data_IF_095500849867
#
_entry.id   IF_095500849867
#
_cell.length_a   1.000
_cell.length_b   1.000
_cell.length_c   1.000
_cell.angle_alpha   90.00
_cell.angle_beta   90.00
_cell.angle_gamma   90.00
#
_symmetry.space_group_name_H-M   'P 1'
#
loop_
_entity.id
_entity.type
_entity.pdbx_description
1 polymer ?
#
# COMPACT_ATOMS: atom_id res chain seq x y z
N UNK A 1 25.72 28.61 -2.88
CA UNK A 1 25.29 27.61 -3.69
C UNK A 1 24.33 27.22 -3.05
N UNK A 2 23.03 26.92 -3.91
CA UNK A 2 21.81 26.19 -3.09
C UNK A 2 22.24 25.06 -2.72
N UNK A 3 22.37 24.14 -1.70
CA UNK A 3 22.52 22.62 -1.92
C UNK A 3 21.56 22.04 -2.00
N UNK A 4 21.68 21.92 -3.78
CA UNK A 4 20.32 21.25 -4.19
C UNK A 4 20.47 19.80 -4.03
N UNK A 5 21.63 19.29 -3.09
CA UNK A 5 21.98 17.87 -2.62
C UNK A 5 20.80 17.83 -1.65
N UNK A 6 20.82 18.82 -0.43
CA UNK A 6 20.03 18.96 0.56
C UNK A 6 19.04 19.07 0.61
N UNK A 7 18.40 19.77 -0.73
CA UNK A 7 16.71 19.43 -0.93
C UNK A 7 16.48 18.45 -1.55
N UNK A 8 17.05 17.80 -2.52
CA UNK A 8 16.40 16.46 -2.82
C UNK A 8 16.42 15.52 -2.22
N UNK A 9 17.34 15.25 -1.30
CA UNK A 9 17.28 14.12 -0.45
C UNK A 9 16.17 14.12 0.58
N UNK A 10 15.50 15.67 0.86
CA UNK A 10 14.65 16.32 1.73
C UNK A 10 13.03 15.55 1.10
N UNK A 11 12.76 15.96 -0.34
CA UNK A 11 11.95 15.02 -1.32
C UNK A 11 11.96 13.71 -1.43
N UNK A 12 12.74 13.09 -1.56
CA UNK A 12 12.89 11.68 -1.47
C UNK A 12 12.41 11.18 0.07
N UNK A 13 12.72 11.24 1.11
CA UNK A 13 11.84 11.14 1.92
C UNK A 13 10.32 11.18 2.33
N UNK A 14 10.02 12.26 1.86
CA UNK A 14 8.80 12.74 1.70
C UNK A 14 8.25 11.35 0.59
N UNK A 15 8.68 11.47 -0.55
CA UNK A 15 8.40 10.83 -1.36
C UNK A 15 7.87 8.82 -0.86
N UNK A 16 9.27 8.83 -0.53
CA UNK A 16 8.77 7.13 0.47
C UNK A 16 8.02 6.97 1.12
N UNK A 17 7.84 8.21 2.25
CA UNK A 17 6.86 8.36 3.63
C UNK A 17 5.61 8.28 2.65
N UNK A 18 4.93 8.75 1.90
CA UNK A 18 4.02 8.78 1.39
C UNK A 18 3.50 7.59 0.50
N UNK A 19 4.52 7.27 -0.12
CA UNK A 19 4.07 6.04 -1.08
C UNK A 19 3.92 4.83 0.29
N UNK A 20 4.86 4.42 1.61
CA UNK A 20 4.67 3.58 2.42
C UNK A 20 2.73 3.97 2.76
N UNK A 21 2.41 5.16 3.35
CA UNK A 21 0.93 5.20 3.80
C UNK A 21 -0.05 5.07 2.79
N UNK A 22 0.34 5.59 1.59
CA UNK A 22 -0.86 5.29 0.28
C UNK A 22 -0.95 3.68 0.31
N UNK A 23 0.67 3.13 0.43
CA UNK A 23 0.37 1.19 0.60
C UNK A 23 -0.52 0.71 1.81
N UNK A 24 -0.66 1.40 2.76
CA UNK A 24 -1.02 0.73 3.83
C UNK A 24 -2.56 1.45 3.52
N UNK A 25 -3.02 2.36 3.20
CA UNK A 25 -4.02 2.63 2.78
C UNK A 25 -4.93 1.86 1.73
N UNK A 26 -4.04 1.30 0.74
CA UNK A 26 -4.61 0.89 -0.24
C UNK A 26 -5.09 -0.74 0.40
N UNK A 27 -4.16 -1.02 1.58
CA UNK A 27 -4.21 -2.62 2.36
C UNK A 27 -5.53 -2.52 2.86
N UNK A 28 -5.64 -1.51 3.78
CA UNK A 28 -6.94 -1.67 4.30
C UNK A 28 -8.01 -1.45 3.41
N UNK A 29 -8.15 -0.66 2.81
CA UNK A 29 -9.43 -0.40 1.40
C UNK A 29 -9.60 -1.93 0.83
N UNK A 30 -8.29 -2.24 0.72
CA UNK A 30 -8.52 -3.91 0.09
C UNK A 30 -9.51 -4.94 0.98
N UNK A 31 -8.87 -4.96 2.03
CA UNK A 31 -9.37 -5.78 3.14
C UNK A 31 -10.89 -5.54 3.42
N UNK A 32 -10.73 -3.90 3.64
CA UNK A 32 -12.61 -3.86 3.93
C UNK A 32 -13.44 -4.62 2.49
N UNK A 33 -12.61 -4.26 1.72
CA UNK A 33 -13.28 -4.51 0.18
C UNK A 33 -13.82 -6.17 0.16
N UNK A 34 -12.85 -6.87 0.36
CA UNK A 34 -13.19 -8.26 0.83
C UNK A 34 -14.11 -8.35 1.47
N UNK A 35 -14.05 -8.15 3.11
CA UNK A 35 -14.64 -8.00 4.10
C UNK A 35 -16.18 -8.06 3.22
N UNK A 36 -16.18 -7.20 2.77
CA UNK A 36 -18.22 -6.50 2.23
C UNK A 36 -18.51 -7.91 1.64
N UNK A 37 -17.73 -8.36 0.51
CA UNK A 37 -17.90 -8.87 -0.42
C UNK A 37 -18.23 -10.82 -0.15
N UNK A 38 -17.32 -10.92 1.76
CA UNK A 38 -17.64 -12.25 2.01
C UNK A 38 -19.03 -12.31 3.18
N UNK A 39 -19.26 -10.86 3.78
CA UNK A 39 -20.57 -10.50 4.34
C UNK A 39 -21.48 -10.07 4.13
N UNK A 40 -21.22 -9.85 2.71
CA UNK A 40 -22.20 -9.64 1.71
C UNK A 40 -23.19 -10.12 0.86
N UNK A 41 -22.95 -11.83 0.85
CA UNK A 41 -22.79 -12.59 -0.17
C UNK A 41 -23.94 -13.44 0.33
N UNK A 42 -24.68 -13.34 1.54
CA UNK A 42 -25.34 -14.50 2.20
C UNK A 42 -24.97 -15.81 2.24
N UNK A 43 -23.79 -16.22 2.65
CA UNK A 43 -23.09 -17.28 2.58
C UNK A 43 -22.41 -17.94 1.34
N UNK A 44 -23.03 -17.45 0.40
CA UNK A 44 -22.00 -17.49 -1.26
C UNK A 44 -21.27 -16.56 -1.95
N UNK A 45 -19.98 -15.92 -1.66
CA UNK A 45 -19.52 -15.64 -1.81
C UNK A 45 -18.98 -15.42 -3.14
N UNK A 46 -18.90 -14.92 -4.37
CA UNK A 46 -18.59 -14.86 -6.06
C UNK A 46 -16.96 -14.74 -5.74
N UNK A 47 -16.40 -15.78 -5.96
CA UNK A 47 -15.16 -15.97 -6.18
C UNK A 47 -14.70 -15.29 -7.23
N UNK A 48 -15.00 -14.72 -8.05
CA UNK A 48 -14.45 -13.58 -9.35
C UNK A 48 -14.39 -12.39 -8.35
N UNK A 49 -15.45 -12.09 -7.75
CA UNK A 49 -15.39 -10.62 -7.21
C UNK A 49 -13.81 -11.10 -6.33
N UNK A 50 -14.11 -12.40 -5.45
CA UNK A 50 -12.74 -12.27 -4.22
C UNK A 50 -11.49 -12.06 -4.84
N UNK A 51 -11.26 -12.99 -6.16
CA UNK A 51 -9.93 -13.02 -6.59
C UNK A 51 -9.18 -12.04 -7.02
N UNK A 52 -9.73 -11.13 -7.75
CA UNK A 52 -8.66 -9.32 -7.86
C UNK A 52 -8.83 -9.09 -6.44
N UNK A 53 -9.57 -8.94 -5.63
CA UNK A 53 -9.55 -8.19 -4.42
C UNK A 53 -7.94 -8.89 -3.48
N UNK A 54 -8.04 -10.17 -3.39
CA UNK A 54 -7.50 -11.06 -2.82
C UNK A 54 -5.68 -10.48 -3.60
N UNK A 55 -5.86 -10.75 -4.77
CA UNK A 55 -5.05 -10.27 -5.51
C UNK A 55 -4.00 -8.83 -5.20
N UNK A 56 -4.90 -7.95 -5.47
CA UNK A 56 -4.61 -6.55 -5.10
C UNK A 56 -3.85 -6.61 -3.46
N UNK A 57 -4.36 -7.57 -2.25
CA UNK A 57 -4.33 -7.37 -0.98
C UNK A 57 -2.61 -7.84 -1.37
N UNK A 58 -2.79 -9.40 -1.59
CA UNK A 58 -1.15 -9.91 -1.67
C UNK A 58 -0.33 -9.11 -2.46
N UNK A 59 -0.59 -8.38 -3.52
CA UNK A 59 0.50 -7.23 -4.54
C UNK A 59 0.98 -6.01 -3.59
N UNK A 60 -0.14 -5.66 -2.72
CA UNK A 60 0.04 -4.10 -1.78
C UNK A 60 1.19 -4.80 -0.41
N UNK A 61 0.90 -5.93 0.25
CA UNK A 61 1.52 -6.53 1.11
C UNK A 61 2.68 -6.80 0.90
N UNK A 62 3.61 -7.81 -0.34
CA UNK A 62 4.52 -7.49 -0.92
C UNK A 62 5.56 -6.32 -1.21
N UNK A 63 4.88 -5.09 -1.49
CA UNK A 63 5.55 -3.81 -1.88
C UNK A 63 5.51 -2.89 -1.07
N UNK A 64 4.46 -3.50 0.08
CA UNK A 64 4.87 -2.92 2.10
C UNK A 64 6.70 -2.60 2.39
N UNK A 65 7.20 -3.97 2.72
CA UNK A 65 8.57 -4.15 2.92
C UNK A 65 9.12 -3.34 2.31
N UNK A 66 9.06 -2.90 0.78
CA UNK A 66 10.14 -2.45 0.01
C UNK A 66 10.23 -0.65 -0.02
N UNK A 67 9.32 -0.45 0.70
CA UNK A 67 8.71 1.25 0.63
C UNK A 67 9.05 1.30 1.81
N UNK A 68 8.76 0.53 3.24
CA UNK A 68 9.04 0.94 4.31
C UNK A 68 10.76 0.82 4.66
N UNK A 69 11.81 -0.19 4.04
CA UNK A 69 13.27 -0.31 3.90
C UNK A 69 13.96 1.10 3.65
N UNK A 70 12.83 1.28 2.08
CA UNK A 70 13.71 2.64 1.70
C UNK A 70 13.08 4.38 2.29
N UNK A 71 11.95 4.04 2.76
CA UNK A 71 11.51 4.78 3.93
C UNK A 71 12.38 4.80 4.88
N UNK A 72 12.88 4.12 5.67
CA UNK A 72 14.02 4.15 6.99
C UNK A 72 15.77 4.30 6.03
N UNK A 73 16.14 3.60 5.42
CA UNK A 73 17.04 4.10 4.93
C UNK A 73 17.70 5.47 4.42
N UNK A 74 16.45 6.44 4.27
CA UNK A 74 16.89 7.96 4.08
C UNK A 74 16.70 8.33 5.30
N UNK A 75 16.23 8.29 6.34
CA UNK A 75 16.41 8.29 8.00
C UNK A 75 17.89 8.88 8.04
#
# INVERSE_FOLDING_TARGET
MVDWEAASRQSDVRLWRAMFWIHIVLLVLGIVSLLLVIFGSEGNPDPWALVPGIAIVVMVAILLPNSYKKWQSNR
#
